data_IF_555148277156
#
_entry.id   IF_555148277156
#
_cell.length_a   1.000
_cell.length_b   1.000
_cell.length_c   1.000
_cell.angle_alpha   90.00
_cell.angle_beta   90.00
_cell.angle_gamma   90.00
#
_symmetry.space_group_name_H-M   'P 1'
#
loop_
_entity.id
_entity.type
_entity.pdbx_description
1 polymer ?
#
# COMPACT_ATOMS: atom_id res chain seq x y z
N UNK A 1 20.18 93.71 -17.95
CA UNK A 1 19.48 92.67 -17.55
C UNK A 1 18.59 91.51 -18.69
N UNK A 2 19.32 90.83 -19.01
CA UNK A 2 18.83 89.48 -19.19
C UNK A 2 20.21 88.39 -19.92
N UNK A 3 20.00 87.80 -19.04
CA UNK A 3 20.91 86.77 -19.21
C UNK A 3 19.57 85.25 -20.16
N UNK A 4 19.44 85.04 -21.09
CA UNK A 4 19.08 83.84 -22.01
C UNK A 4 19.80 82.72 -21.95
N UNK A 5 19.44 81.74 -20.96
CA UNK A 5 20.23 80.72 -20.84
C UNK A 5 19.55 79.86 -21.83
N UNK A 6 20.90 79.31 -22.97
CA UNK A 6 20.51 78.50 -23.90
C UNK A 6 19.99 77.08 -23.34
N UNK A 7 18.65 76.16 -23.44
CA UNK A 7 18.78 74.90 -23.39
C UNK A 7 19.46 73.74 -24.27
N UNK A 8 20.92 73.87 -23.18
CA UNK A 8 21.60 72.60 -24.05
C UNK A 8 20.79 71.23 -24.02
N UNK A 9 20.51 70.93 -25.25
CA UNK A 9 20.20 69.58 -25.42
C UNK A 9 20.73 68.34 -25.51
N UNK A 10 21.06 68.05 -24.29
CA UNK A 10 21.70 66.62 -23.89
C UNK A 10 21.25 65.53 -24.59
N UNK A 11 22.29 65.60 -25.72
CA UNK A 11 21.89 63.75 -26.58
C UNK A 11 22.80 63.32 -25.80
N UNK A 12 22.33 61.56 -25.60
CA UNK A 12 22.93 60.71 -24.93
C UNK A 12 24.64 60.83 -26.11
N UNK A 13 25.91 60.26 -25.33
CA UNK A 13 26.78 60.53 -25.74
C UNK A 13 27.29 58.94 -26.57
N UNK A 14 27.95 59.00 -27.05
CA UNK A 14 28.17 56.86 -27.60
C UNK A 14 29.05 56.57 -26.94
N UNK A 15 29.54 57.11 -25.81
CA UNK A 15 30.03 56.43 -24.88
C UNK A 15 29.19 55.77 -23.96
N UNK A 16 28.40 56.65 -23.49
CA UNK A 16 27.24 56.30 -22.31
C UNK A 16 26.06 54.81 -23.13
N UNK A 17 26.31 55.34 -24.33
CA UNK A 17 25.38 54.09 -25.24
C UNK A 17 26.28 53.02 -25.11
N UNK A 18 27.43 52.82 -25.66
CA UNK A 18 28.22 51.41 -25.17
C UNK A 18 28.17 51.18 -23.92
N UNK A 19 28.16 51.85 -22.82
CA UNK A 19 28.45 51.71 -21.39
C UNK A 19 27.07 50.81 -20.70
N UNK A 20 26.27 51.59 -21.20
CA UNK A 20 24.72 50.55 -20.72
C UNK A 20 24.38 49.54 -21.93
N UNK A 21 24.96 49.69 -22.57
CA UNK A 21 24.64 48.10 -23.51
C UNK A 21 25.22 46.96 -22.44
N UNK A 22 26.91 47.11 -22.57
CA UNK A 22 27.81 46.44 -21.81
C UNK A 22 27.20 46.21 -20.82
N UNK A 23 27.06 46.78 -19.62
CA UNK A 23 26.42 46.95 -18.20
C UNK A 23 25.28 45.92 -18.37
N UNK A 24 24.32 46.06 -19.16
CA UNK A 24 22.71 45.36 -19.81
C UNK A 24 22.99 44.12 -19.98
N UNK A 25 24.33 43.61 -20.77
CA UNK A 25 24.59 42.41 -21.59
C UNK A 25 25.04 41.16 -19.94
N UNK A 26 26.14 41.80 -19.73
CA UNK A 26 26.96 41.55 -18.47
C UNK A 26 25.65 41.35 -17.56
N UNK A 27 24.70 41.98 -16.96
CA UNK A 27 23.97 42.03 -16.25
C UNK A 27 23.05 40.92 -16.34
N UNK A 28 22.12 40.94 -18.01
CA UNK A 28 21.70 39.85 -18.39
C UNK A 28 22.42 38.38 -18.08
N UNK A 29 23.53 38.22 -18.41
CA UNK A 29 24.17 37.04 -18.37
C UNK A 29 23.84 36.85 -16.95
N UNK A 30 24.46 37.22 -16.08
CA UNK A 30 24.35 37.39 -14.36
C UNK A 30 22.70 36.64 -14.26
N UNK A 31 21.74 37.18 -14.55
CA UNK A 31 20.07 36.84 -14.68
C UNK A 31 20.11 35.80 -14.49
N UNK A 32 20.03 35.48 -16.56
CA UNK A 32 20.26 34.13 -16.93
C UNK A 32 20.55 33.16 -16.18
N UNK A 33 22.05 33.05 -15.80
CA UNK A 33 22.98 32.27 -15.09
C UNK A 33 22.47 31.81 -13.87
N UNK A 34 21.97 32.91 -13.14
CA UNK A 34 21.59 32.94 -11.62
C UNK A 34 20.31 32.55 -11.61
N UNK A 35 18.83 32.43 -12.07
CA UNK A 35 17.65 33.02 -12.14
C UNK A 35 17.22 31.26 -13.02
N UNK A 36 17.63 31.15 -14.22
CA UNK A 36 17.36 29.86 -14.81
C UNK A 36 17.80 28.11 -13.86
N UNK A 37 18.25 28.56 -12.93
CA UNK A 37 18.83 27.30 -12.36
C UNK A 37 18.11 27.35 -10.95
N UNK A 38 17.47 28.46 -10.19
CA UNK A 38 16.45 28.73 -9.48
C UNK A 38 15.28 28.31 -9.33
N UNK A 39 14.74 28.86 -10.68
CA UNK A 39 13.42 28.34 -11.30
C UNK A 39 13.13 27.18 -11.99
N UNK A 40 14.20 26.53 -12.55
CA UNK A 40 13.93 25.61 -13.09
C UNK A 40 13.67 24.13 -11.92
N UNK A 41 14.42 24.35 -10.78
CA UNK A 41 14.89 23.69 -9.64
C UNK A 41 13.73 23.72 -8.61
N UNK A 42 13.28 24.57 -8.41
CA UNK A 42 12.30 25.01 -7.46
C UNK A 42 10.62 23.90 -7.86
N UNK A 43 10.87 23.42 -8.90
CA UNK A 43 9.86 22.50 -8.66
C UNK A 43 10.12 20.81 -8.38
N UNK A 44 11.50 20.58 -8.13
CA UNK A 44 11.94 19.39 -7.96
C UNK A 44 11.98 18.77 -6.29
N UNK A 45 11.54 19.64 -5.38
CA UNK A 45 11.18 19.07 -4.48
C UNK A 45 9.34 18.63 -4.39
N UNK A 46 8.88 19.52 -5.16
CA UNK A 46 7.00 18.74 -5.36
C UNK A 46 7.17 17.54 -6.21
N UNK A 47 8.09 17.93 -7.51
CA UNK A 47 7.94 16.49 -8.12
C UNK A 47 8.41 15.05 -7.09
N UNK A 48 9.42 15.39 -6.51
CA UNK A 48 9.77 14.49 -5.32
C UNK A 48 8.70 14.26 -4.67
N UNK A 49 7.89 14.99 -3.60
CA UNK A 49 7.06 15.05 -2.96
C UNK A 49 5.81 14.21 -3.99
N UNK A 50 5.28 14.36 -4.84
CA UNK A 50 4.45 13.48 -5.55
C UNK A 50 4.99 12.37 -5.81
N UNK A 51 6.16 11.94 -6.11
CA UNK A 51 6.71 10.83 -6.22
C UNK A 51 6.56 9.66 -5.05
N UNK A 52 7.09 10.06 -3.72
CA UNK A 52 6.68 9.61 -2.68
C UNK A 52 5.82 9.15 -2.12
N UNK A 53 4.24 10.34 -2.49
CA UNK A 53 2.71 10.02 -1.91
C UNK A 53 2.90 8.99 -2.83
N UNK A 54 3.14 8.99 -4.63
CA UNK A 54 2.70 7.32 -5.06
C UNK A 54 3.06 6.35 -4.37
N UNK A 55 4.42 6.52 -4.47
CA UNK A 55 4.93 4.94 -3.24
C UNK A 55 4.22 4.78 -2.28
N UNK A 56 3.62 5.50 -1.30
CA UNK A 56 3.04 5.42 -0.38
C UNK A 56 1.58 4.99 -0.63
N UNK A 57 0.81 5.79 -1.41
CA UNK A 57 -0.06 5.24 -2.33
C UNK A 57 -0.34 3.74 -2.42
N UNK A 58 0.72 3.32 -3.35
CA UNK A 58 0.80 1.88 -3.74
C UNK A 58 0.99 1.12 -2.67
N UNK A 59 2.02 1.49 -1.82
CA UNK A 59 1.61 0.33 -0.37
C UNK A 59 0.71 0.68 0.34
N UNK A 60 -0.07 1.47 0.75
CA UNK A 60 -1.47 1.65 1.20
C UNK A 60 -2.16 0.83 0.33
N UNK A 61 -2.49 0.52 -1.00
CA UNK A 61 -3.28 -0.60 -1.93
C UNK A 61 -2.90 -2.14 -1.43
N UNK A 62 -1.32 -2.23 -1.44
CA UNK A 62 -1.01 -3.78 -1.19
C UNK A 62 -1.52 -4.24 0.31
N UNK A 63 -0.99 -3.08 1.36
CA UNK A 63 -1.65 -2.90 2.86
C UNK A 63 -3.25 -3.71 3.02
N UNK A 64 -3.74 -2.71 2.13
CA UNK A 64 -5.62 -3.04 1.90
C UNK A 64 -5.66 -4.39 1.32
N UNK A 65 -4.86 -5.32 0.85
CA UNK A 65 -5.50 -6.39 -0.06
C UNK A 65 -4.97 -7.49 0.85
N UNK A 66 -3.85 -7.04 2.25
CA UNK A 66 -3.44 -7.90 2.95
C UNK A 66 -4.48 -7.59 4.37
N UNK A 67 -5.21 -6.76 3.89
CA UNK A 67 -5.96 -6.80 5.13
C UNK A 67 -7.64 -6.40 4.33
N UNK A 68 -7.93 -7.83 3.84
CA UNK A 68 -9.16 -7.24 3.60
C UNK A 68 -10.79 -6.57 4.04
N UNK A 69 -10.49 -6.77 5.38
CA UNK A 69 -11.83 -6.48 6.25
C UNK A 69 -11.44 -5.15 7.10
N UNK A 70 -12.26 -4.09 7.14
CA UNK A 70 -12.16 -3.22 8.07
C UNK A 70 -11.59 -3.78 9.59
N UNK A 71 -11.11 -2.81 10.53
CA UNK A 71 -10.98 -3.94 11.82
C UNK A 71 -12.51 -2.87 12.33
N UNK A 72 -12.46 -3.91 13.50
CA UNK A 72 -13.51 -3.51 14.24
C UNK A 72 -13.56 -2.12 15.18
N UNK A 73 -14.74 -1.40 15.34
CA UNK A 73 -14.54 0.03 15.94
C UNK A 73 -15.70 -0.12 16.47
N UNK A 74 -15.47 0.49 17.72
CA UNK A 74 -16.29 0.69 19.02
C UNK A 74 -17.49 1.77 18.50
N UNK A 75 -19.21 0.84 18.98
CA UNK A 75 -20.27 1.67 19.28
C UNK A 75 -20.56 2.01 17.68
N UNK A 76 -20.45 1.18 16.67
CA UNK A 76 -20.69 1.58 15.71
C UNK A 76 -21.70 0.49 14.77
N UNK A 77 -22.48 1.38 14.01
CA UNK A 77 -23.59 0.14 13.45
C UNK A 77 -23.15 -0.82 12.31
N UNK A 78 -23.69 -2.19 12.34
CA UNK A 78 -22.92 -3.01 11.38
C UNK A 78 -24.23 -3.60 10.93
N UNK A 79 -24.06 -3.84 9.77
CA UNK A 79 -24.84 -4.55 8.87
C UNK A 79 -24.75 -5.94 8.95
N UNK A 80 -25.97 -7.10 8.95
CA UNK A 80 -25.59 -8.78 8.64
C UNK A 80 -24.79 -8.36 7.17
N UNK A 81 -23.96 -9.64 7.48
CA UNK A 81 -22.99 -9.68 6.24
C UNK A 81 -21.50 -8.75 6.31
N UNK A 82 -21.63 -7.91 7.33
CA UNK A 82 -20.56 -7.26 7.46
C UNK A 82 -19.51 -7.88 7.97
N UNK A 83 -17.85 -8.11 7.47
CA UNK A 83 -16.72 -8.39 7.31
C UNK A 83 -15.92 -7.55 8.77
N UNK A 84 -15.24 -7.90 9.58
CA UNK A 84 -14.84 -6.33 10.19
C UNK A 84 -13.48 -8.40 11.28
N UNK A 85 -12.36 -7.52 10.97
CA UNK A 85 -11.10 -7.80 11.77
C UNK A 85 -11.26 -7.22 13.36
N UNK A 86 -10.51 -8.54 14.43
CA UNK A 86 -10.21 -7.70 15.86
C UNK A 86 -9.37 -6.70 15.58
N UNK A 87 -9.57 -4.92 16.72
CA UNK A 87 -8.23 -4.50 16.66
C UNK A 87 -6.76 -5.43 17.16
N UNK A 88 -6.75 -6.18 17.79
CA UNK A 88 -5.43 -7.11 18.09
C UNK A 88 -5.82 -8.21 17.30
N UNK A 89 -5.08 -8.47 16.25
CA UNK A 89 -5.50 -9.62 15.22
C UNK A 89 -5.21 -11.01 16.04
N UNK A 90 -6.55 -11.76 15.74
CA UNK A 90 -6.20 -13.13 16.51
C UNK A 90 -5.88 -14.11 15.23
N UNK A 91 -5.71 -13.77 14.18
CA UNK A 91 -5.89 -14.90 13.16
C UNK A 91 -6.54 -15.22 12.59
N UNK A 92 -8.30 -14.50 12.68
CA UNK A 92 -9.63 -14.96 12.14
C UNK A 92 -10.07 -13.43 11.94
N UNK A 93 -11.09 -13.31 11.00
CA UNK A 93 -12.21 -12.51 10.90
C UNK A 93 -13.53 -13.02 11.25
N UNK A 94 -14.11 -12.05 11.11
CA UNK A 94 -15.82 -12.43 11.74
C UNK A 94 -16.92 -11.85 11.23
N UNK A 95 -17.66 -12.69 10.61
CA UNK A 95 -18.97 -12.09 10.00
C UNK A 95 -20.32 -11.58 10.59
N UNK A 96 -20.58 -10.49 10.60
CA UNK A 96 -22.26 -10.08 11.60
C UNK A 96 -23.08 -10.70 10.68
N UNK A 97 -23.63 -11.78 12.02
CA UNK A 97 -24.48 -12.69 11.74
C UNK A 97 -26.39 -11.75 11.89
N UNK A 98 -26.55 -10.97 12.89
CA UNK A 98 -27.28 -10.12 13.40
C UNK A 98 -26.98 -8.41 13.61
N UNK A 99 -27.54 -7.94 12.72
CA UNK A 99 -27.32 -6.42 12.44
C UNK A 99 -27.51 -5.81 13.68
N UNK A 100 -26.76 -4.63 13.97
CA UNK A 100 -26.72 -4.31 15.42
C UNK A 100 -25.80 -3.13 15.73
N UNK A 101 -25.73 -2.33 16.74
CA UNK A 101 -24.41 -1.20 17.10
C UNK A 101 -23.75 -2.55 17.98
N UNK A 102 -22.22 -2.63 18.00
CA UNK A 102 -21.11 -2.82 18.53
C UNK A 102 -20.99 -2.01 19.84
N UNK A 103 -20.17 -2.90 20.95
CA UNK A 103 -19.85 -2.62 22.25
C UNK A 103 -19.31 -1.40 22.21
N UNK A 104 -19.40 -0.71 23.84
CA UNK A 104 -18.20 0.19 23.88
C UNK A 104 -16.58 -0.20 23.98
N UNK A 105 -16.69 -1.38 24.18
CA UNK A 105 -15.13 -2.38 24.24
C UNK A 105 -15.51 -3.09 23.42
N UNK A 106 -14.13 -3.90 23.06
CA UNK A 106 -13.93 -5.13 21.90
C UNK A 106 -14.45 -6.57 22.56
N UNK A 107 -15.52 -6.99 21.96
CA UNK A 107 -16.21 -8.01 22.84
C UNK A 107 -14.82 -9.20 22.36
N UNK A 108 -14.55 -10.13 23.91
CA UNK A 108 -13.94 -11.16 23.94
C UNK A 108 -14.72 -12.04 22.46
N UNK A 109 -13.58 -12.23 21.52
CA UNK A 109 -14.05 -12.99 20.24
C UNK A 109 -13.91 -14.50 20.58
N UNK A 110 -15.24 -15.26 20.07
CA UNK A 110 -15.30 -16.72 20.56
C UNK A 110 -14.52 -17.24 18.89
N UNK A 111 -14.06 -18.57 18.97
CA UNK A 111 -13.36 -19.37 17.93
C UNK A 111 -14.58 -20.01 17.37
N UNK A 112 -15.99 -20.32 17.82
CA UNK A 112 -16.68 -21.43 17.80
C UNK A 112 -18.16 -20.34 18.17
N UNK A 113 -19.40 -20.39 17.26
CA UNK A 113 -20.41 -20.14 17.43
C UNK A 113 -20.50 -18.67 17.27
N UNK A 114 -21.49 -17.91 18.33
CA UNK A 114 -21.75 -16.50 17.80
C UNK A 114 -20.97 -15.81 19.21
N UNK A 115 -20.33 -14.29 18.89
CA UNK A 115 -20.08 -13.81 19.75
C UNK A 115 -20.97 -12.91 19.93
N UNK A 116 -21.25 -11.88 21.00
CA UNK A 116 -22.07 -11.12 21.71
C UNK A 116 -21.60 -9.56 21.21
N UNK A 117 -22.23 -8.62 21.08
CA UNK A 117 -20.92 -7.01 20.87
C UNK A 117 -21.92 -6.73 21.05
N UNK A 118 -22.45 -5.98 22.04
CA UNK A 118 -23.50 -4.84 22.14
C UNK A 118 -25.27 -4.98 21.52
N UNK A 119 -25.42 -4.64 20.27
CA UNK A 119 -26.86 -5.72 20.14
C UNK A 119 -26.59 -6.34 18.49
N UNK A 120 -24.86 -6.21 18.32
CA UNK A 120 -24.57 -7.44 16.86
C UNK A 120 -24.33 -8.56 17.63
N UNK A 121 -24.47 -9.55 16.08
CA UNK A 121 -23.98 -11.04 16.34
C UNK A 121 -22.53 -10.95 15.87
N UNK A 122 -22.11 -11.95 15.84
CA UNK A 122 -20.91 -12.06 15.20
C UNK A 122 -20.33 -13.83 15.13
N UNK A 123 -20.13 -14.12 13.79
CA UNK A 123 -19.34 -15.56 13.46
C UNK A 123 -18.05 -15.47 12.84
N UNK A 124 -17.15 -16.27 13.32
CA UNK A 124 -16.00 -16.62 12.48
C UNK A 124 -16.23 -16.92 10.89
N UNK A 125 -15.36 -16.77 10.56
CA UNK A 125 -15.32 -16.31 9.18
C UNK A 125 -14.62 -17.89 8.54
N UNK A 126 -15.16 -19.09 8.86
CA UNK A 126 -14.48 -20.53 8.75
C UNK A 126 -14.98 -21.03 7.44
N UNK A 127 -14.55 -21.89 6.71
CA UNK A 127 -14.99 -22.83 5.62
C UNK A 127 -16.25 -23.53 6.25
N UNK A 128 -17.21 -23.11 5.04
CA UNK A 128 -18.52 -24.00 4.74
C UNK A 128 -18.39 -24.64 3.64
N UNK A 129 -19.49 -25.94 3.34
CA UNK A 129 -19.74 -26.28 1.82
C UNK A 129 -20.75 -25.61 1.51
N UNK A 130 -20.20 -24.13 0.87
CA UNK A 130 -20.92 -23.36 0.19
C UNK A 130 -20.33 -22.71 -1.05
N UNK A 131 -20.76 -22.26 -2.10
CA UNK A 131 -20.29 -21.37 -3.30
C UNK A 131 -19.85 -20.64 -2.56
N UNK A 132 -18.48 -20.09 -2.88
CA UNK A 132 -17.59 -18.82 -2.70
C UNK A 132 -17.45 -17.92 -4.21
N UNK A 133 -17.54 -16.80 -3.80
CA UNK A 133 -17.34 -16.11 -5.08
C UNK A 133 -15.49 -16.09 -5.07
N UNK A 134 -15.28 -15.19 -6.76
CA UNK A 134 -13.92 -14.75 -6.75
C UNK A 134 -13.36 -13.95 -5.54
N UNK A 135 -12.42 -14.09 -4.84
CA UNK A 135 -11.74 -12.49 -3.91
C UNK A 135 -12.52 -13.12 -2.54
N UNK A 136 -13.71 -14.56 -2.41
CA UNK A 136 -14.02 -14.65 -1.27
C UNK A 136 -12.86 -14.97 0.26
N UNK A 137 -12.89 -14.70 1.08
CA UNK A 137 -11.91 -15.27 2.19
C UNK A 137 -12.32 -16.07 3.06
N UNK A 138 -11.81 -16.98 3.31
CA UNK A 138 -11.92 -18.19 4.89
C UNK A 138 -11.17 -18.62 5.33
N UNK A 139 -11.31 -18.83 6.89
CA UNK A 139 -10.43 -19.77 7.51
C UNK A 139 -10.95 -21.31 7.63
N UNK A 140 -9.58 -21.96 7.79
CA UNK A 140 -10.01 -23.67 7.94
C UNK A 140 -10.53 -24.05 8.85
N UNK A 141 -11.77 -24.97 8.98
CA UNK A 141 -12.35 -25.05 9.78
C UNK A 141 -11.68 -25.67 11.38
N UNK A 142 -10.16 -26.72 11.05
CA UNK A 142 -8.98 -26.20 12.06
C UNK A 142 -8.01 -25.43 11.60
N UNK A 143 -8.44 -23.89 12.09
CA UNK A 143 -7.38 -23.04 11.75
C UNK A 143 -5.80 -23.37 11.92
N UNK A 144 -5.41 -22.95 10.56
CA UNK A 144 -3.77 -23.23 10.39
C UNK A 144 -3.08 -21.95 10.49
N UNK A 145 -3.50 -20.25 11.34
CA UNK A 145 -3.05 -19.55 10.92
C UNK A 145 -2.97 -18.55 9.95
N UNK A 146 -3.48 -19.27 8.73
CA UNK A 146 -3.34 -18.91 6.99
C UNK A 146 -4.74 -18.36 7.25
N UNK A 147 -5.23 -17.62 6.15
CA UNK A 147 -6.08 -16.87 5.11
C UNK A 147 -6.42 -17.40 4.05
N UNK A 148 -7.45 -18.10 3.28
CA UNK A 148 -7.58 -18.67 1.83
C UNK A 148 -8.18 -17.58 1.20
N UNK A 149 -7.95 -17.18 -0.17
CA UNK A 149 -8.54 -16.18 -1.15
C UNK A 149 -8.94 -17.04 -1.78
N UNK A 150 -10.47 -17.49 -2.46
CA UNK A 150 -10.70 -18.25 -3.52
C UNK A 150 -10.65 -17.08 -4.77
N UNK A 151 -9.62 -17.64 -6.17
CA UNK A 151 -9.24 -17.27 -7.27
C UNK A 151 -10.33 -17.71 -8.27
N UNK A 152 -10.88 -19.14 -8.16
CA UNK A 152 -11.83 -19.60 -8.61
C UNK A 152 -12.83 -20.17 -8.50
N UNK A 153 -14.50 -19.57 -8.77
CA UNK A 153 -15.46 -20.34 -8.36
C UNK A 153 -15.33 -21.70 -9.28
N UNK A 154 -16.00 -22.58 -7.79
CA UNK A 154 -16.39 -23.97 -8.09
C UNK A 154 -17.52 -24.59 -6.78
N UNK A 155 -17.91 -25.73 -7.23
CA UNK A 155 -18.54 -26.07 -6.10
C UNK A 155 -17.40 -26.62 -5.25
N UNK A 156 -17.72 -26.84 -3.84
CA UNK A 156 -17.43 -27.28 -2.81
C UNK A 156 -17.97 -27.84 -1.93
N UNK A 157 -17.97 -29.05 -1.93
CA UNK A 157 -18.72 -30.33 -0.52
C UNK A 157 -18.24 -30.54 0.33
N UNK A 158 -16.59 -30.76 0.25
CA UNK A 158 -15.63 -31.49 1.15
C UNK A 158 -14.36 -30.72 1.57
N UNK A 159 -14.23 -30.03 3.22
CA UNK A 159 -13.36 -29.03 3.10
C UNK A 159 -12.31 -29.74 2.25
N UNK A 160 -11.42 -28.27 1.56
CA UNK A 160 -9.95 -28.78 1.33
C UNK A 160 -8.87 -29.17 1.84
N UNK A 161 -8.07 -30.04 1.51
CA UNK A 161 -6.22 -30.15 1.93
C UNK A 161 -5.92 -28.98 2.43
N UNK A 162 -5.48 -28.27 2.99
CA UNK A 162 -5.09 -26.35 3.01
C UNK A 162 -3.56 -26.66 3.56
N UNK A 163 -2.61 -27.50 2.95
CA UNK A 163 -1.68 -28.16 3.34
C UNK A 163 -0.74 -27.97 1.83
N UNK A 164 -1.28 -27.81 0.98
CA UNK A 164 -0.44 -27.22 -0.92
C UNK A 164 -0.64 -26.03 -1.67
N UNK A 165 -0.86 -26.00 -2.57
CA UNK A 165 -2.19 -25.14 -3.60
C UNK A 165 -3.32 -26.23 -3.73
N UNK A 166 -4.42 -25.40 -3.15
CA UNK A 166 -5.64 -26.47 -2.65
C UNK A 166 -6.64 -26.48 -4.10
N UNK A 167 -6.73 -27.47 -4.49
CA UNK A 167 -7.74 -27.12 -5.26
C UNK A 167 -8.94 -28.07 -4.52
N UNK A 168 -9.87 -27.55 -4.32
CA UNK A 168 -11.52 -27.84 -3.89
C UNK A 168 -12.24 -28.65 -4.75
N UNK A 169 -12.73 -29.23 -5.52
CA UNK A 169 -13.28 -30.21 -6.29
C UNK A 169 -12.65 -28.79 -7.69
N UNK A 170 -13.64 -28.36 -8.21
CA UNK A 170 -13.56 -27.12 -9.35
C UNK A 170 -12.74 -25.30 -8.79
N UNK A 171 -12.81 -25.38 -7.70
CA UNK A 171 -12.22 -24.08 -6.66
C UNK A 171 -10.73 -23.73 -6.43
N UNK A 172 -10.70 -22.88 -7.15
CA UNK A 172 -9.23 -22.52 -6.30
C UNK A 172 -8.95 -21.70 -5.10
N UNK A 173 -7.72 -22.45 -4.44
CA UNK A 173 -7.98 -21.63 -3.32
C UNK A 173 -5.92 -21.20 -3.22
N UNK A 174 -6.00 -20.07 -2.45
CA UNK A 174 -4.71 -19.82 -2.23
C UNK A 174 -4.40 -19.10 -0.90
N UNK A 175 -3.47 -19.28 -0.14
CA UNK A 175 -3.12 -18.47 1.21
C UNK A 175 -3.37 -16.67 0.90
N UNK A 176 -3.44 -16.04 1.38
CA UNK A 176 -3.23 -14.73 1.37
C UNK A 176 -2.36 -14.04 1.39
N UNK A 177 -0.70 -14.57 1.77
CA UNK A 177 0.23 -13.77 1.09
C UNK A 177 0.80 -14.96 0.04
N UNK A 178 0.47 -15.95 0.08
CA UNK A 178 0.49 -16.12 -1.27
C UNK A 178 0.37 -15.61 -2.76
N UNK A 179 -1.13 -15.26 -2.57
CA UNK A 179 -1.94 -13.90 -3.43
C UNK A 179 -1.15 -13.15 -3.37
N UNK A 180 -0.81 -12.76 -2.17
CA UNK A 180 -0.03 -10.82 -2.73
C UNK A 180 1.03 -11.30 -2.93
N UNK A 181 1.97 -12.07 -2.84
CA UNK A 181 3.49 -11.84 -3.43
C UNK A 181 2.92 -12.17 -4.92
N UNK A 182 1.94 -12.83 -5.58
CA UNK A 182 1.42 -13.24 -7.07
C UNK A 182 0.90 -11.30 -7.73
N UNK A 183 0.48 -11.16 -6.84
CA UNK A 183 -0.40 -9.80 -7.63
C UNK A 183 1.06 -8.78 -7.24
N UNK A 184 1.86 -8.29 -6.42
CA UNK A 184 2.60 -8.06 -6.43
C UNK A 184 3.67 -8.23 -7.35
N UNK A 185 3.99 -9.06 -7.85
CA UNK A 185 4.72 -9.68 -9.15
C UNK A 185 6.25 -10.21 -8.61
N UNK A 186 7.11 -10.51 -9.25
CA UNK A 186 8.23 -10.97 -9.33
C UNK A 186 9.48 -9.84 -9.19
N UNK A 187 10.44 -10.03 -8.12
CA UNK A 187 12.10 -9.43 -7.83
C UNK A 187 12.27 -9.45 -9.27
N UNK A 188 12.77 -7.44 -9.35
CA UNK A 188 13.45 -7.41 -10.56
C UNK A 188 12.54 -6.82 -11.74
N UNK A 189 11.19 -6.64 -11.40
CA UNK A 189 10.52 -6.43 -12.79
C UNK A 189 9.71 -5.37 -12.28
N UNK A 190 9.16 -4.47 -13.54
CA UNK A 190 8.26 -3.27 -13.68
C UNK A 190 6.97 -4.09 -13.52
N UNK A 191 5.79 -3.29 -12.59
CA UNK A 191 5.17 -3.46 -12.58
C UNK A 191 4.12 -2.16 -13.06
N UNK A 192 2.59 -2.76 -13.91
CA UNK A 192 1.70 -2.10 -14.08
C UNK A 192 0.53 -2.18 -13.88
N UNK A 193 -0.22 -2.72 -12.66
CA UNK A 193 -1.35 -3.25 -12.33
C UNK A 193 -2.50 -3.01 -11.24
N UNK A 194 -3.14 -3.26 -10.23
CA UNK A 194 -4.21 -2.85 -9.48
C UNK A 194 -3.58 -1.41 -8.66
N UNK A 195 -2.46 -1.66 -8.46
CA UNK A 195 -1.63 -1.04 -7.48
C UNK A 195 -1.21 0.21 -8.00
N UNK A 196 -1.36 0.04 -9.20
CA UNK A 196 -0.38 1.52 -9.94
C UNK A 196 0.80 0.98 -10.54
N UNK A 197 1.76 1.82 -10.87
CA UNK A 197 3.08 1.70 -11.71
C UNK A 197 4.10 1.75 -10.25
N UNK A 198 4.84 0.59 -10.55
CA UNK A 198 6.36 0.60 -9.17
C UNK A 198 7.18 -0.63 -10.21
N UNK A 199 8.33 -0.45 -9.34
CA UNK A 199 8.94 -1.78 -9.77
C UNK A 199 8.93 -2.48 -8.10
N UNK A 200 9.03 -3.63 -8.63
CA UNK A 200 9.50 -4.22 -6.88
C UNK A 200 11.25 -4.79 -6.80
N UNK A 201 12.11 -4.11 -6.18
CA UNK A 201 12.80 -4.29 -5.63
C UNK A 201 13.30 -5.60 -5.21
N UNK A 202 12.48 -6.30 -4.10
CA UNK A 202 12.32 -7.54 -3.21
C UNK A 202 10.70 -7.97 -3.01
N UNK A 203 10.01 -9.24 -3.19
CA UNK A 203 8.90 -10.03 -2.43
C UNK A 203 9.66 -11.37 -2.79
N UNK A 204 9.75 -11.04 -1.55
CA UNK A 204 9.91 -13.12 -1.10
C UNK A 204 9.55 -13.57 0.21
N UNK A 205 9.11 -14.72 0.34
CA UNK A 205 9.74 -15.32 2.30
C UNK A 205 10.26 -15.32 2.38
N UNK A 206 10.29 -15.24 3.85
CA UNK A 206 11.40 -14.94 5.16
C UNK A 206 11.01 -15.96 6.21
N UNK A 207 12.47 -15.95 7.09
CA UNK A 207 11.98 -16.57 8.70
C UNK A 207 12.96 -15.49 9.56
N UNK A 208 13.06 -15.63 10.47
CA UNK A 208 14.24 -15.06 11.61
C UNK A 208 15.00 -16.30 11.86
N UNK A 209 16.09 -16.03 12.04
CA UNK A 209 17.13 -16.68 12.42
C UNK A 209 17.18 -16.92 14.22
N UNK A 210 18.38 -17.46 14.65
CA UNK A 210 18.50 -17.67 15.87
C UNK A 210 18.61 -16.34 16.85
N UNK A 211 19.65 -15.11 15.88
CA UNK A 211 20.06 -14.18 16.19
C UNK A 211 19.01 -12.66 15.57
N UNK A 212 17.77 -13.39 15.39
CA UNK A 212 16.74 -12.19 15.05
C UNK A 212 17.06 -11.43 13.60
N UNK A 213 17.75 -12.03 12.96
CA UNK A 213 18.10 -11.89 11.34
C UNK A 213 17.23 -12.06 10.43
N UNK A 214 16.88 -11.64 9.61
CA UNK A 214 15.79 -11.96 8.51
C UNK A 214 16.50 -12.68 7.46
N UNK A 215 16.19 -14.01 7.21
CA UNK A 215 16.58 -15.13 6.22
C UNK A 215 15.56 -15.38 5.26
N UNK A 216 16.50 -15.43 4.14
CA UNK A 216 15.16 -16.56 3.05
C UNK A 216 14.46 -17.62 3.51
N UNK A 217 14.02 -18.19 3.32
CA UNK A 217 13.32 -19.37 3.66
C UNK A 217 14.14 -20.49 2.05
N UNK A 218 14.09 -21.79 3.48
CA UNK A 218 14.80 -22.77 2.54
C UNK A 218 12.66 -23.45 2.04
N UNK A 219 13.42 -24.80 1.73
CA UNK A 219 12.60 -26.03 1.27
C UNK A 219 12.04 -26.45 2.38
N UNK A 220 10.86 -26.71 2.67
CA UNK A 220 10.44 -27.07 4.00
C UNK A 220 10.22 -26.36 4.67
N UNK A 221 9.96 -25.39 4.78
CA UNK A 221 9.93 -24.02 5.86
C UNK A 221 8.36 -23.42 5.52
N UNK A 222 8.14 -22.74 6.27
CA UNK A 222 6.39 -22.26 6.70
C UNK A 222 6.89 -20.63 5.67
N UNK A 223 5.88 -20.54 5.07
CA UNK A 223 5.58 -19.26 3.91
C UNK A 223 4.76 -18.05 4.98
N UNK A 224 4.99 -18.01 6.05
CA UNK A 224 4.24 -17.53 7.39
C UNK A 224 4.51 -15.50 7.00
N UNK A 225 6.35 -15.25 6.42
CA UNK A 225 6.39 -14.00 6.87
C UNK A 225 7.20 -13.31 5.33
N UNK A 226 6.18 -12.38 4.69
CA UNK A 226 6.36 -12.00 3.14
C UNK A 226 7.04 -10.59 3.51
N UNK A 227 8.34 -10.49 2.71
CA UNK A 227 8.90 -9.10 2.89
C UNK A 227 9.29 -8.59 2.00
N UNK A 228 8.37 -7.46 1.45
CA UNK A 228 8.49 -6.22 0.34
C UNK A 228 9.28 -5.32 0.74
N UNK A 229 9.89 -5.31 -0.73
CA UNK A 229 10.68 -3.90 -1.13
C UNK A 229 10.17 -3.11 -2.49
N UNK A 230 9.75 -1.96 -2.99
CA UNK A 230 9.27 -1.54 -4.05
C UNK A 230 9.71 -0.51 -4.25
N UNK A 231 10.40 0.21 -5.41
CA UNK A 231 10.73 1.44 -6.52
C UNK A 231 9.96 2.26 -6.73
N UNK A 232 9.97 3.62 -6.72
CA UNK A 232 9.43 4.58 -7.85
C UNK A 232 10.53 4.91 -8.66
N UNK A 233 10.07 5.96 -9.54
CA UNK A 233 11.48 6.00 -11.29
C UNK A 233 12.24 6.77 -10.30
N UNK A 234 12.58 7.60 -9.72
CA UNK A 234 13.62 8.19 -8.75
C UNK A 234 14.62 7.38 -8.15
N UNK A 235 14.14 5.92 -8.15
CA UNK A 235 14.69 5.30 -7.02
C UNK A 235 15.00 5.16 -5.82
N UNK A 236 13.70 6.08 -5.21
CA UNK A 236 13.43 5.90 -3.80
C UNK A 236 12.77 4.56 -3.46
N UNK A 237 12.91 4.36 -2.01
CA UNK A 237 12.44 2.39 -1.50
C UNK A 237 11.74 2.78 -0.68
N UNK A 238 10.61 1.98 -0.59
CA UNK A 238 9.76 1.65 0.44
C UNK A 238 9.39 0.06 1.25
N UNK A 239 9.40 -0.68 1.90
CA UNK A 239 9.80 -1.62 2.36
C UNK A 239 8.71 -1.74 3.43
N UNK A 240 8.22 -3.39 4.01
CA UNK A 240 7.25 -3.76 4.46
C UNK A 240 7.54 -5.69 4.43
N UNK A 241 7.22 -6.24 6.07
CA UNK A 241 7.03 -6.62 5.96
C UNK A 241 5.50 -7.54 6.63
N UNK A 242 4.83 -8.36 5.96
CA UNK A 242 3.42 -9.10 6.20
C UNK A 242 3.84 -10.59 6.63
N UNK A 243 2.95 -10.57 7.97
CA UNK A 243 3.02 -11.87 8.77
C UNK A 243 1.41 -12.46 8.64
N UNK A 244 1.33 -13.98 8.11
CA UNK A 244 0.10 -14.82 9.36
C UNK A 244 0.62 -15.29 10.64
N UNK A 245 -0.05 -15.05 11.32
CA UNK A 245 0.00 -15.61 12.45
C UNK A 245 0.29 -16.55 12.75
N UNK A 246 1.31 -16.89 13.27
CA UNK A 246 2.25 -18.28 13.68
C UNK A 246 0.82 -19.02 14.65
N UNK A 247 1.21 -20.24 14.43
CA UNK A 247 0.52 -20.92 15.80
C UNK A 247 1.34 -21.44 17.33
#
# INVERSE_FOLDING_TARGET
MTFNKSHARSGFTLIEIIVTVVMVAIFGSLIITLFSDSFIKSSDPMKRLLKSSDLSRIMAKITADYNPYPKWKASTDYAAGNKIMPVEMNGRFYICTSAGKSGASEPLWHDYGETYDGNARWKAGIWTATSYATGGVVIPVNPNGHFYRCIKVGGCSTEPDWSSTVYDGSTEWIRLLGYLNLKIGPAGTAQDNTYDKYYVVMNRFVKFDSNNLIQPIVSGDRENMLQIKIKNDEGETLSALFTAKEE
#
